data_IF_411368718213
#
_entry.id   IF_411368718213
#
_cell.length_a   1.000
_cell.length_b   1.000
_cell.length_c   1.000
_cell.angle_alpha   90.00
_cell.angle_beta   90.00
_cell.angle_gamma   90.00
#
_symmetry.space_group_name_H-M   'P 1'
#
loop_
_entity.id
_entity.type
_entity.pdbx_description
1 polymer ?
#
# COMPACT_ATOMS: atom_id res chain seq x y z
N UNK A 1 -55.13 20.69 -45.27
CA UNK A 1 -56.16 20.28 -43.93
C UNK A 1 -55.61 19.43 -43.59
N UNK A 2 -55.78 19.22 -41.93
CA UNK A 2 -54.85 18.69 -40.93
C UNK A 2 -56.14 17.17 -40.83
N UNK A 3 -55.81 16.18 -40.48
CA UNK A 3 -56.80 15.21 -40.03
C UNK A 3 -55.83 14.72 -38.96
N UNK A 4 -56.61 15.08 -37.64
CA UNK A 4 -55.77 14.40 -36.80
C UNK A 4 -57.08 13.83 -35.71
N UNK A 5 -56.91 12.07 -35.49
CA UNK A 5 -57.71 11.40 -34.90
C UNK A 5 -57.65 9.95 -34.89
N UNK A 6 -57.27 9.15 -33.66
CA UNK A 6 -57.41 9.01 -32.29
C UNK A 6 -57.06 7.76 -32.10
N UNK A 7 -56.12 8.16 -30.88
CA UNK A 7 -55.73 6.92 -29.41
C UNK A 7 -56.95 6.60 -28.99
N UNK A 8 -56.44 5.13 -28.75
CA UNK A 8 -56.68 4.30 -27.63
C UNK A 8 -58.32 3.82 -27.73
N UNK A 9 -58.34 2.14 -27.26
CA UNK A 9 -59.18 1.93 -26.64
C UNK A 9 -59.09 0.12 -26.28
N UNK A 10 -58.13 -0.43 -25.82
CA UNK A 10 -57.85 -1.56 -25.16
C UNK A 10 -57.54 -0.76 -23.74
N UNK A 11 -58.36 -1.23 -22.91
CA UNK A 11 -58.23 -0.81 -21.22
C UNK A 11 -59.56 -0.02 -20.59
N UNK A 12 -60.75 -0.70 -20.82
CA UNK A 12 -61.51 -0.04 -19.72
C UNK A 12 -62.96 -1.19 -19.32
N UNK A 13 -62.10 -1.35 -18.91
CA UNK A 13 -63.13 -2.65 -17.85
C UNK A 13 -63.55 -2.05 -16.54
N UNK A 14 -64.88 -1.51 -16.53
CA UNK A 14 -65.37 -1.18 -15.30
C UNK A 14 -64.55 -1.50 -13.98
N UNK A 15 -64.50 -1.29 -12.97
CA UNK A 15 -64.33 -2.12 -11.29
C UNK A 15 -65.44 -2.88 -11.66
N UNK A 16 -66.67 -2.21 -11.55
CA UNK A 16 -68.03 -2.99 -11.55
C UNK A 16 -68.14 -4.46 -12.55
N UNK A 17 -67.43 -4.20 -13.70
CA UNK A 17 -67.52 -5.60 -14.51
C UNK A 17 -66.45 -6.63 -14.34
N UNK A 18 -65.36 -6.10 -13.41
CA UNK A 18 -64.05 -7.19 -12.51
C UNK A 18 -64.78 -7.62 -11.88
N UNK A 19 -65.47 -6.77 -10.81
CA UNK A 19 -66.54 -7.87 -9.40
C UNK A 19 -67.22 -8.26 -9.89
N UNK A 20 -67.54 -8.59 -11.53
CA UNK A 20 -69.33 -9.55 -11.74
C UNK A 20 -67.83 -10.90 -11.80
N UNK A 21 -67.16 -10.66 -12.61
CA UNK A 21 -66.33 -11.73 -13.22
C UNK A 21 -65.86 -12.80 -12.00
N UNK A 22 -65.50 -12.11 -10.58
CA UNK A 22 -64.77 -12.43 -9.94
C UNK A 22 -65.58 -13.20 -9.20
N UNK A 23 -67.08 -12.91 -8.74
CA UNK A 23 -67.94 -13.35 -8.40
C UNK A 23 -68.85 -14.79 -9.74
N UNK A 24 -68.40 -14.48 -10.82
CA UNK A 24 -68.51 -15.91 -11.61
C UNK A 24 -67.13 -17.16 -11.19
N UNK A 25 -66.16 -16.49 -11.25
CA UNK A 25 -65.06 -17.80 -10.72
C UNK A 25 -65.38 -17.68 -9.31
N UNK A 26 -65.82 -17.60 -8.56
CA UNK A 26 -65.89 -17.90 -6.86
C UNK A 26 -67.69 -18.85 -7.33
N UNK A 27 -68.08 -19.24 -8.40
CA UNK A 27 -69.31 -20.01 -8.71
C UNK A 27 -68.45 -21.33 -9.53
N UNK A 28 -67.79 -21.27 -10.37
CA UNK A 28 -66.57 -22.36 -10.92
C UNK A 28 -66.52 -23.72 -9.58
N UNK A 29 -67.26 -24.52 -9.64
CA UNK A 29 -66.75 -25.12 -8.93
C UNK A 29 -65.02 -26.29 -9.21
N UNK A 30 -64.34 -26.14 -8.79
CA UNK A 30 -62.98 -27.12 -9.13
C UNK A 30 -63.42 -28.79 -9.08
N UNK A 31 -64.46 -29.26 -8.56
CA UNK A 31 -64.50 -30.70 -9.02
C UNK A 31 -64.19 -31.11 -10.20
N UNK A 32 -64.54 -30.45 -11.57
CA UNK A 32 -64.36 -30.98 -12.84
C UNK A 32 -62.67 -31.10 -12.90
N UNK A 33 -61.67 -30.47 -12.15
CA UNK A 33 -60.57 -30.93 -12.06
C UNK A 33 -59.89 -32.18 -11.38
N UNK A 34 -60.52 -32.93 -10.42
CA UNK A 34 -60.68 -34.16 -9.73
C UNK A 34 -61.45 -35.44 -10.64
N UNK A 35 -62.54 -34.88 -11.63
CA UNK A 35 -62.30 -35.48 -12.27
C UNK A 35 -62.01 -36.29 -13.47
N UNK A 36 -60.63 -35.82 -13.73
CA UNK A 36 -60.20 -36.45 -14.87
C UNK A 36 -59.03 -37.51 -14.46
N UNK A 37 -59.19 -38.57 -13.20
CA UNK A 37 -58.85 -39.77 -12.53
C UNK A 37 -59.64 -41.13 -13.03
N UNK A 38 -61.19 -40.65 -13.48
CA UNK A 38 -62.24 -41.57 -13.84
C UNK A 38 -62.49 -42.15 -14.89
N UNK A 39 -61.94 -41.82 -15.69
CA UNK A 39 -61.81 -41.97 -17.02
C UNK A 39 -60.44 -43.27 -17.14
N UNK A 40 -60.43 -44.28 -16.58
CA UNK A 40 -59.42 -45.51 -16.80
C UNK A 40 -59.71 -46.29 -17.58
N UNK A 41 -59.10 -45.63 -18.79
CA UNK A 41 -59.07 -46.85 -19.76
C UNK A 41 -57.80 -48.39 -19.16
N UNK A 42 -58.32 -49.54 -19.00
CA UNK A 42 -57.54 -50.29 -18.79
C UNK A 42 -56.85 -50.77 -19.17
N UNK A 43 -55.53 -50.20 -19.40
CA UNK A 43 -54.51 -50.57 -19.72
C UNK A 43 -54.28 -51.77 -18.62
N UNK A 44 -53.59 -53.05 -19.22
CA UNK A 44 -52.89 -53.96 -18.40
C UNK A 44 -51.46 -53.58 -18.51
N UNK A 45 -50.82 -53.70 -17.62
CA UNK A 45 -49.44 -53.55 -17.46
C UNK A 45 -48.65 -54.63 -17.56
N UNK A 46 -49.34 -55.76 -16.94
CA UNK A 46 -48.28 -56.77 -17.06
C UNK A 46 -48.14 -57.33 -18.47
N UNK A 47 -49.38 -57.38 -19.54
CA UNK A 47 -49.13 -57.26 -20.68
C UNK A 47 -48.08 -56.25 -21.51
N UNK A 48 -47.64 -55.22 -20.53
CA UNK A 48 -47.11 -54.66 -21.72
C UNK A 48 -45.49 -54.30 -21.45
N UNK A 49 -44.96 -54.86 -20.12
CA UNK A 49 -44.04 -55.77 -19.54
C UNK A 49 -43.42 -56.83 -20.50
N UNK A 50 -44.46 -57.35 -20.63
CA UNK A 50 -44.20 -59.03 -21.31
C UNK A 50 -43.79 -58.79 -22.63
N UNK A 51 -43.96 -57.49 -23.50
CA UNK A 51 -43.68 -57.35 -24.50
C UNK A 51 -42.10 -57.71 -24.95
N UNK A 52 -41.44 -58.09 -26.02
CA UNK A 52 -40.42 -58.14 -26.52
C UNK A 52 -40.25 -56.32 -26.46
N UNK A 53 -38.74 -56.05 -25.41
CA UNK A 53 -37.69 -54.87 -25.80
C UNK A 53 -37.97 -54.07 -27.18
N UNK A 54 -38.82 -53.09 -27.57
CA UNK A 54 -38.72 -52.75 -28.87
C UNK A 54 -36.71 -52.57 -29.85
N UNK A 55 -36.86 -52.97 -30.69
CA UNK A 55 -35.47 -53.04 -31.39
C UNK A 55 -35.26 -50.96 -31.33
N UNK A 56 -34.22 -51.17 -30.65
CA UNK A 56 -33.76 -49.35 -30.61
C UNK A 56 -33.10 -49.10 -31.92
N UNK A 57 -33.87 -47.78 -32.33
CA UNK A 57 -33.72 -47.57 -33.98
C UNK A 57 -32.20 -46.90 -33.40
N UNK A 58 -30.93 -47.05 -33.56
CA UNK A 58 -29.53 -46.74 -33.77
C UNK A 58 -29.55 -45.44 -34.36
N UNK A 59 -29.78 -45.36 -35.40
CA UNK A 59 -29.88 -44.22 -36.06
C UNK A 59 -30.68 -42.83 -35.76
N UNK A 60 -31.76 -43.67 -34.69
CA UNK A 60 -32.55 -42.07 -34.16
C UNK A 60 -31.70 -41.87 -32.82
N UNK A 61 -31.40 -43.10 -31.76
CA UNK A 61 -30.13 -43.14 -31.08
C UNK A 61 -28.93 -41.90 -31.17
N UNK A 62 -27.95 -42.47 -32.31
CA UNK A 62 -27.40 -41.56 -32.81
C UNK A 62 -27.31 -39.75 -33.09
N UNK A 63 -28.68 -39.88 -33.50
CA UNK A 63 -28.92 -38.26 -33.87
C UNK A 63 -29.32 -37.72 -32.50
N UNK A 64 -29.41 -38.37 -31.37
CA UNK A 64 -29.76 -37.95 -30.13
C UNK A 64 -28.74 -37.82 -29.60
N UNK A 65 -27.88 -38.58 -29.40
CA UNK A 65 -26.82 -38.37 -28.73
C UNK A 65 -25.58 -37.60 -29.42
N UNK A 66 -25.70 -36.67 -30.44
CA UNK A 66 -24.65 -35.79 -31.57
C UNK A 66 -25.65 -34.78 -30.79
N UNK A 67 -26.80 -34.69 -30.91
CA UNK A 67 -27.00 -33.49 -30.06
C UNK A 67 -27.08 -33.28 -29.18
N UNK A 68 -26.92 -34.47 -27.80
CA UNK A 68 -26.64 -34.30 -26.59
C UNK A 68 -25.01 -33.88 -26.47
N UNK A 69 -24.13 -34.14 -27.52
CA UNK A 69 -22.84 -33.88 -27.64
C UNK A 69 -22.44 -32.18 -27.95
N UNK A 70 -23.39 -31.86 -29.04
CA UNK A 70 -23.62 -30.31 -29.11
C UNK A 70 -24.11 -29.59 -28.53
N UNK A 71 -24.78 -29.92 -27.61
CA UNK A 71 -25.68 -28.73 -26.36
C UNK A 71 -24.44 -28.90 -25.21
N UNK A 72 -24.41 -30.03 -25.28
CA UNK A 72 -22.69 -30.24 -24.42
C UNK A 72 -21.82 -29.29 -24.38
N UNK A 73 -21.33 -29.57 -25.98
CA UNK A 73 -19.74 -28.60 -26.44
C UNK A 73 -20.45 -27.15 -26.39
N UNK A 74 -21.54 -26.83 -26.79
CA UNK A 74 -22.44 -25.66 -26.98
C UNK A 74 -21.92 -25.01 -25.28
N UNK A 75 -22.76 -25.87 -24.34
CA UNK A 75 -22.99 -25.22 -22.86
C UNK A 75 -21.54 -25.07 -22.33
N UNK A 76 -20.68 -26.04 -22.59
CA UNK A 76 -19.00 -25.69 -22.33
C UNK A 76 -18.73 -24.52 -23.10
N UNK A 77 -18.92 -23.99 -24.15
CA UNK A 77 -18.44 -22.89 -25.03
C UNK A 77 -18.87 -22.19 -24.59
N UNK A 78 -20.25 -21.62 -24.10
CA UNK A 78 -21.28 -20.58 -22.91
C UNK A 78 -20.65 -20.05 -21.70
N UNK A 79 -20.17 -21.06 -21.39
CA UNK A 79 -19.64 -20.83 -20.03
C UNK A 79 -18.46 -20.54 -20.03
N UNK A 80 -17.11 -20.95 -21.17
CA UNK A 80 -15.94 -20.36 -21.13
C UNK A 80 -15.95 -18.80 -21.79
N UNK A 81 -17.01 -18.54 -22.53
CA UNK A 81 -17.06 -17.41 -22.95
C UNK A 81 -17.33 -16.13 -21.59
N UNK A 82 -18.10 -16.31 -20.64
CA UNK A 82 -18.51 -16.14 -20.05
C UNK A 82 -17.32 -15.85 -18.98
N UNK A 83 -16.39 -17.07 -19.09
CA UNK A 83 -15.73 -17.36 -17.64
C UNK A 83 -14.54 -16.16 -18.40
N UNK A 84 -14.25 -15.93 -19.80
CA UNK A 84 -13.35 -15.55 -20.29
C UNK A 84 -13.66 -13.43 -19.79
N UNK A 85 -15.01 -13.37 -20.36
CA UNK A 85 -15.46 -12.04 -20.41
C UNK A 85 -15.17 -11.51 -18.71
N UNK A 86 -15.88 -12.33 -17.73
CA UNK A 86 -15.80 -12.31 -16.34
C UNK A 86 -13.54 -11.94 -15.87
N UNK A 87 -13.10 -12.60 -16.60
CA UNK A 87 -11.32 -12.38 -16.74
C UNK A 87 -11.02 -11.07 -16.84
N UNK A 88 -11.72 -10.62 -18.45
CA UNK A 88 -11.33 -9.52 -18.43
C UNK A 88 -12.03 -8.20 -17.75
N UNK A 89 -12.80 -8.24 -17.77
CA UNK A 89 -13.69 -7.33 -16.86
C UNK A 89 -12.74 -7.62 -15.21
N UNK A 90 -12.61 -8.30 -14.39
CA UNK A 90 -12.02 -8.43 -13.67
C UNK A 90 -10.37 -8.09 -13.43
N UNK A 91 -10.11 -8.58 -14.40
CA UNK A 91 -8.33 -7.64 -14.78
C UNK A 91 -8.42 -6.47 -15.27
N UNK A 92 -9.52 -5.55 -16.00
CA UNK A 92 -9.61 -4.26 -16.37
C UNK A 92 -9.58 -3.82 -14.77
N UNK A 93 -10.85 -4.24 -13.75
CA UNK A 93 -10.92 -3.77 -12.88
C UNK A 93 -9.55 -3.60 -11.59
N UNK A 94 -8.82 -4.35 -11.87
CA UNK A 94 -7.53 -4.36 -11.01
C UNK A 94 -6.54 -3.67 -11.79
N UNK A 95 -6.65 -4.12 -12.89
CA UNK A 95 -5.56 -3.32 -13.83
C UNK A 95 -5.38 -1.78 -13.38
N UNK A 96 -6.65 -0.86 -13.64
CA UNK A 96 -6.98 0.32 -13.61
C UNK A 96 -7.04 0.44 -11.77
N UNK A 97 -7.22 -0.12 -10.99
CA UNK A 97 -6.93 0.26 -9.47
C UNK A 97 -5.26 -0.14 -9.01
N UNK A 98 -4.50 -0.99 -9.51
CA UNK A 98 -3.39 -1.19 -9.22
C UNK A 98 -2.90 0.42 -10.47
N UNK A 99 -2.72 0.75 -11.67
CA UNK A 99 -2.33 1.83 -11.96
C UNK A 99 -2.58 3.03 -11.15
N UNK A 100 -3.70 3.03 -10.32
CA UNK A 100 -4.13 4.41 -9.25
C UNK A 100 -3.15 4.19 -8.43
N UNK A 101 -2.90 3.09 -7.88
CA UNK A 101 -1.79 2.74 -6.71
C UNK A 101 -0.67 3.62 -6.79
N UNK A 102 -0.17 2.82 -8.37
CA UNK A 102 1.16 3.18 -8.80
C UNK A 102 1.73 4.49 -9.12
N UNK A 103 0.36 5.27 -9.92
CA UNK A 103 0.51 6.71 -9.67
C UNK A 103 0.16 7.49 -7.99
N UNK A 104 -0.64 6.96 -7.25
CA UNK A 104 -0.46 7.36 -6.38
C UNK A 104 0.79 7.36 -5.86
N UNK A 105 1.42 6.52 -5.56
CA UNK A 105 2.94 6.47 -5.34
C UNK A 105 3.97 6.86 -6.16
N UNK A 106 3.74 7.14 -7.44
CA UNK A 106 4.87 8.23 -8.09
C UNK A 106 4.63 9.41 -6.94
N UNK A 107 3.51 10.05 -7.08
CA UNK A 107 3.04 11.51 -6.51
C UNK A 107 3.79 11.17 -5.18
N UNK A 108 4.26 10.61 -4.25
CA UNK A 108 5.07 10.58 -3.04
C UNK A 108 6.04 9.99 -3.01
N UNK A 109 6.51 9.54 -4.21
CA UNK A 109 8.10 9.13 -4.05
C UNK A 109 8.63 10.64 -4.73
N UNK A 110 8.10 11.15 -5.90
CA UNK A 110 8.76 12.15 -6.23
C UNK A 110 9.22 13.25 -5.36
N UNK A 111 8.48 14.08 -4.54
CA UNK A 111 9.14 14.77 -3.56
C UNK A 111 10.28 13.98 -2.36
N UNK A 112 10.47 13.13 -2.30
CA UNK A 112 11.02 11.72 -1.56
C UNK A 112 12.34 12.33 -2.29
N UNK A 113 12.58 11.62 -3.82
CA UNK A 113 13.75 11.35 -4.45
C UNK A 113 14.28 12.78 -4.65
N UNK A 114 13.27 13.79 -4.74
CA UNK A 114 14.10 15.47 -4.74
C UNK A 114 14.91 15.91 -3.63
N UNK A 115 13.87 15.30 -2.57
CA UNK A 115 14.93 15.91 -0.98
C UNK A 115 15.93 15.03 -1.15
N UNK A 116 15.90 13.49 -1.69
CA UNK A 116 17.45 12.79 -1.24
C UNK A 116 18.38 13.27 -2.33
N UNK A 117 17.81 13.51 -3.64
CA UNK A 117 19.03 14.15 -4.53
C UNK A 117 19.30 15.46 -3.60
N UNK A 118 18.86 16.53 -3.31
CA UNK A 118 19.29 17.39 -2.84
C UNK A 118 20.17 17.28 -1.32
N UNK A 119 20.00 16.40 -0.58
CA UNK A 119 20.43 15.81 0.31
C UNK A 119 22.16 15.32 0.35
N UNK A 120 21.98 14.55 -0.74
CA UNK A 120 23.15 14.45 -1.08
C UNK A 120 24.05 15.29 -1.78
N UNK A 121 23.43 15.97 -2.69
CA UNK A 121 24.34 17.67 -2.88
C UNK A 121 25.09 18.49 -1.95
N UNK A 122 24.08 18.39 -1.20
CA UNK A 122 24.25 19.00 0.33
C UNK A 122 25.38 18.52 0.96
N UNK A 123 25.43 16.76 1.33
CA UNK A 123 26.68 16.03 1.54
C UNK A 123 27.74 16.16 1.16
N UNK A 124 28.10 16.18 -0.63
CA UNK A 124 28.75 16.21 -1.33
C UNK A 124 29.44 17.99 -0.96
N UNK A 125 28.74 19.05 -1.18
CA UNK A 125 29.22 19.96 -0.77
C UNK A 125 29.78 20.38 1.01
N UNK A 126 29.49 20.05 2.19
CA UNK A 126 29.75 19.73 2.92
C UNK A 126 31.03 18.74 3.06
N UNK A 127 31.17 17.46 2.25
CA UNK A 127 32.33 16.75 2.51
C UNK A 127 33.61 17.69 2.37
N UNK A 128 33.11 17.78 0.68
CA UNK A 128 34.12 19.14 -0.54
C UNK A 128 34.37 20.32 0.77
N UNK A 129 33.87 21.05 1.50
CA UNK A 129 33.67 22.17 2.52
C UNK A 129 35.08 21.62 3.79
N UNK A 130 34.40 20.42 3.90
CA UNK A 130 35.37 19.60 5.28
C UNK A 130 36.85 19.27 4.49
N UNK A 131 36.88 18.73 3.38
CA UNK A 131 38.46 18.41 3.30
C UNK A 131 38.84 19.79 3.11
N UNK A 132 38.47 20.78 2.50
CA UNK A 132 39.34 21.98 2.40
C UNK A 132 39.43 22.67 3.53
N UNK A 133 38.73 22.60 4.55
CA UNK A 133 39.18 22.87 5.89
C UNK A 133 40.50 21.99 6.71
N UNK A 134 40.03 20.70 6.93
CA UNK A 134 41.16 19.55 7.05
C UNK A 134 42.43 20.04 6.54
N UNK A 135 42.72 19.94 5.13
CA UNK A 135 43.83 20.55 4.70
C UNK A 135 44.33 22.00 5.09
N UNK A 136 43.60 22.79 5.35
CA UNK A 136 43.97 23.95 5.83
C UNK A 136 44.74 23.99 7.48
N UNK A 137 43.77 23.09 8.64
CA UNK A 137 43.95 22.59 9.91
C UNK A 137 45.78 22.02 9.35
N UNK A 138 45.61 21.15 9.03
CA UNK A 138 47.15 20.10 8.86
C UNK A 138 48.65 21.39 8.38
N UNK A 139 48.42 22.06 6.89
CA UNK A 139 48.99 23.22 6.76
C UNK A 139 49.22 23.97 8.28
N UNK A 140 48.27 24.61 8.72
CA UNK A 140 48.23 25.42 10.01
C UNK A 140 49.43 24.78 11.28
N UNK A 141 48.94 23.56 11.33
CA UNK A 141 49.41 22.60 12.29
C UNK A 141 50.97 22.50 12.37
N UNK A 142 51.14 22.12 10.71
CA UNK A 142 52.54 22.06 10.52
C UNK A 142 53.29 23.71 10.40
N UNK A 143 52.68 24.65 10.06
CA UNK A 143 53.68 25.93 10.18
C UNK A 143 53.94 26.10 11.73
N UNK A 144 52.59 25.78 12.97
CA UNK A 144 53.15 26.00 13.98
C UNK A 144 54.18 24.86 14.26
N UNK A 145 54.13 23.94 14.29
CA UNK A 145 55.03 22.73 14.40
C UNK A 145 56.73 23.68 13.70
N UNK A 146 56.14 23.99 12.75
CA UNK A 146 57.80 24.73 12.07
C UNK A 146 58.51 26.10 13.35
N UNK A 147 57.76 26.57 13.30
CA UNK A 147 58.00 27.84 14.27
C UNK A 147 58.26 27.44 15.57
N UNK A 148 57.99 26.17 15.94
CA UNK A 148 58.14 25.64 17.78
C UNK A 148 59.58 25.26 17.20
N UNK A 149 60.13 24.61 16.02
CA UNK A 149 61.16 23.11 15.70
C UNK A 149 62.19 24.73 15.64
N UNK A 150 62.12 25.67 14.73
CA UNK A 150 63.37 27.13 14.98
C UNK A 150 63.30 27.76 16.10
N UNK A 151 62.17 27.85 16.99
CA UNK A 151 62.57 28.54 17.97
C UNK A 151 63.37 27.46 19.09
N UNK A 152 63.19 25.83 19.11
CA UNK A 152 64.11 25.46 19.92
C UNK A 152 65.49 25.52 19.26
N UNK A 153 65.55 25.63 18.16
CA UNK A 153 66.75 25.29 17.33
C UNK A 153 67.80 26.97 17.50
N UNK A 154 66.74 27.70 18.13
CA UNK A 154 67.71 29.13 18.07
C UNK A 154 68.03 29.35 19.53
N UNK A 155 67.37 28.44 20.50
CA UNK A 155 67.34 28.83 22.31
C UNK A 155 68.85 27.45 22.07
N UNK A 156 69.05 26.44 20.97
CA UNK A 156 70.30 25.44 21.50
C UNK A 156 71.32 25.42 20.45
N UNK A 157 71.01 26.78 20.01
CA UNK A 157 72.53 27.26 18.46
C UNK A 157 72.98 28.38 19.64
N UNK A 158 74.60 27.74 20.58
CA UNK A 158 75.44 28.01 21.25
C UNK A 158 75.96 29.16 20.79
N UNK A 159 76.11 29.80 19.76
CA UNK A 159 76.43 31.22 18.72
C UNK A 159 76.07 32.31 18.81
N UNK A 160 75.86 32.82 19.98
CA UNK A 160 75.46 34.53 19.85
C UNK A 160 75.21 35.54 18.42
N UNK A 161 75.82 34.63 17.48
CA UNK A 161 75.87 35.97 16.66
C UNK A 161 74.52 36.78 15.95
N UNK A 162 74.74 38.11 16.42
CA UNK A 162 73.63 39.29 16.48
C UNK A 162 72.93 38.83 15.42
N UNK A 163 73.45 38.10 13.61
CA UNK A 163 73.10 38.26 12.70
C UNK A 163 71.94 37.15 12.38
N UNK A 164 72.57 35.82 13.51
CA UNK A 164 71.89 34.82 12.92
C UNK A 164 70.04 35.01 13.89
N UNK A 165 70.81 36.00 15.32
CA UNK A 165 69.44 35.64 15.79
C UNK A 165 68.36 37.00 14.76
N UNK A 166 69.03 37.52 14.22
CA UNK A 166 68.10 38.70 13.33
C UNK A 166 67.84 38.35 12.46
N UNK A 167 67.94 37.12 11.46
CA UNK A 167 67.42 36.16 10.67
C UNK A 167 66.91 35.34 10.88
N UNK A 168 66.61 34.65 12.58
CA UNK A 168 65.45 33.58 13.09
C UNK A 168 64.22 34.33 13.06
N UNK A 169 64.56 36.00 13.52
CA UNK A 169 63.45 36.49 14.41
C UNK A 169 62.76 37.18 12.67
N UNK A 170 63.32 37.22 12.26
CA UNK A 170 62.74 37.88 10.44
C UNK A 170 61.74 36.83 10.23
N UNK A 171 62.00 34.91 10.03
CA UNK A 171 61.85 34.04 9.81
C UNK A 171 60.54 33.52 10.83
N UNK A 172 60.73 33.71 12.17
CA UNK A 172 59.18 33.54 12.95
C UNK A 172 58.16 34.66 12.43
N UNK A 173 58.84 35.96 11.89
CA UNK A 173 57.59 37.35 11.68
C UNK A 173 57.07 36.44 10.41
N UNK A 174 57.73 36.37 9.49
CA UNK A 174 57.04 35.04 8.63
C UNK A 174 56.13 34.77 8.27
N UNK A 175 56.63 33.55 9.06
CA UNK A 175 55.84 32.43 9.46
C UNK A 175 54.19 32.74 10.47
N UNK A 176 54.57 33.91 11.51
CA UNK A 176 53.67 34.36 11.78
C UNK A 176 52.49 35.00 10.89
N UNK A 177 53.11 35.64 9.84
CA UNK A 177 52.20 36.57 8.70
C UNK A 177 51.79 34.95 7.76
N UNK A 178 52.36 33.83 7.23
CA UNK A 178 51.73 32.77 6.86
C UNK A 178 50.74 32.05 8.00
N UNK A 179 50.56 32.44 9.07
CA UNK A 179 49.33 31.73 9.93
C UNK A 179 48.17 32.43 10.23
N UNK A 180 48.75 33.67 9.76
CA UNK A 180 47.31 34.66 9.79
C UNK A 180 46.67 34.45 8.30
N UNK A 181 47.32 34.30 7.13
CA UNK A 181 46.99 34.44 6.21
C UNK A 181 46.41 32.77 5.87
N UNK A 182 46.76 31.64 6.54
CA UNK A 182 46.29 30.59 5.92
C UNK A 182 45.10 30.69 6.93
N UNK A 183 44.75 31.21 8.63
CA UNK A 183 43.98 31.17 9.11
C UNK A 183 42.70 32.53 8.68
N UNK A 184 42.95 32.81 7.66
CA UNK A 184 42.01 34.04 7.08
C UNK A 184 41.66 33.49 5.95
N UNK A 185 42.20 33.06 5.11
CA UNK A 185 42.32 32.07 3.72
C UNK A 185 40.46 31.23 3.88
N UNK A 186 39.90 31.24 5.03
CA UNK A 186 38.59 30.20 5.43
C UNK A 186 37.68 31.09 5.62
N UNK A 187 37.37 32.53 5.82
CA UNK A 187 36.62 33.07 6.46
C UNK A 187 35.67 33.78 5.64
N UNK A 188 34.64 33.52 5.09
CA UNK A 188 33.37 34.22 4.67
C UNK A 188 32.50 32.73 4.27
N UNK A 189 32.12 32.35 5.48
CA UNK A 189 30.28 32.09 5.63
C UNK A 189 30.33 32.35 7.43
N UNK A 190 29.97 33.09 7.86
CA UNK A 190 29.12 32.59 8.93
C UNK A 190 28.14 32.07 9.48
N UNK A 191 28.25 30.52 9.71
CA UNK A 191 27.35 29.70 9.73
C UNK A 191 26.57 30.26 11.21
N UNK A 192 25.51 30.43 10.87
CA UNK A 192 24.50 30.92 12.29
C UNK A 192 24.66 29.41 12.19
N UNK A 193 24.72 29.00 13.83
CA UNK A 193 24.04 28.12 14.87
C UNK A 193 22.53 27.65 14.26
N UNK A 194 21.95 27.18 13.43
CA UNK A 194 20.72 26.86 13.80
C UNK A 194 19.93 26.11 15.03
N UNK A 195 19.36 27.49 15.37
CA UNK A 195 18.72 26.74 16.91
C UNK A 195 17.52 25.90 16.21
N UNK A 196 17.29 24.62 16.72
CA UNK A 196 16.16 23.75 16.33
C UNK A 196 15.37 24.03 17.34
N UNK A 197 13.71 25.16 17.54
CA UNK A 197 12.94 25.40 17.45
C UNK A 197 12.01 23.70 17.28
N UNK A 198 11.95 23.17 18.24
CA UNK A 198 10.93 22.18 17.94
C UNK A 198 9.81 22.84 19.15
N UNK A 199 8.81 22.85 18.30
CA UNK A 199 7.33 23.34 18.47
C UNK A 199 6.75 22.37 19.12
N UNK A 200 6.41 22.31 20.24
CA UNK A 200 5.81 21.15 21.07
C UNK A 200 5.03 21.66 21.06
N UNK A 201 3.47 20.65 20.41
CA UNK A 201 2.25 20.98 20.33
C UNK A 201 1.91 20.99 21.50
N UNK A 202 0.87 21.22 21.87
CA UNK A 202 -0.09 21.59 23.09
C UNK A 202 -0.61 20.02 23.75
N UNK A 203 0.05 19.85 24.82
CA UNK A 203 -0.16 19.07 25.69
C UNK A 203 -1.79 18.89 25.79
N UNK A 204 -3.01 18.10 25.79
CA UNK A 204 -4.09 18.05 25.96
C UNK A 204 -4.43 18.35 27.02
N UNK A 205 -5.30 19.03 27.56
CA UNK A 205 -5.23 19.16 29.10
C UNK A 205 -5.58 18.12 29.75
N UNK A 206 -5.07 17.74 30.89
CA UNK A 206 -5.89 16.68 31.73
C UNK A 206 -5.76 17.24 32.65
N UNK A 207 -7.77 17.25 33.05
CA UNK A 207 -8.26 17.76 33.95
C UNK A 207 -7.71 16.88 35.15
N UNK A 208 -7.18 17.66 36.22
CA UNK A 208 -7.42 17.58 38.01
C UNK A 208 -8.49 17.00 38.62
N UNK A 209 -7.84 15.75 39.17
CA UNK A 209 -7.94 15.29 40.66
C UNK A 209 -7.04 14.65 41.35
N UNK A 210 -6.71 15.15 41.89
CA UNK A 210 -6.44 14.55 43.88
C UNK A 210 -5.70 13.91 44.24
N UNK A 211 -4.52 14.15 44.53
CA UNK A 211 -3.17 13.97 45.40
C UNK A 211 -3.62 13.40 46.78
N UNK A 212 -2.49 12.34 47.15
CA UNK A 212 -1.55 12.46 47.83
C UNK A 212 -0.91 10.84 47.74
N UNK A 213 0.01 10.35 47.39
CA UNK A 213 1.15 10.03 48.41
C UNK A 213 1.08 8.03 48.68
N UNK A 214 1.60 7.32 48.17
CA UNK A 214 2.84 6.76 49.04
C UNK A 214 3.48 5.85 48.32
N UNK A 215 4.28 5.58 47.22
CA UNK A 215 5.20 3.80 47.03
C UNK A 215 6.36 3.76 48.64
N UNK A 216 6.13 2.72 48.97
CA UNK A 216 6.57 1.84 48.17
C UNK A 216 6.71 -0.09 48.18
N UNK A 217 7.41 -0.71 47.56
CA UNK A 217 8.15 -1.98 47.79
C UNK A 217 7.28 -3.66 47.65
N UNK A 218 7.51 -4.14 46.25
CA UNK A 218 8.05 -5.74 46.48
C UNK A 218 7.39 -6.24 47.44
N UNK A 219 6.36 -7.15 47.19
CA UNK A 219 6.84 -8.37 46.99
C UNK A 219 5.50 -9.39 46.33
N UNK A 220 6.23 -10.55 45.98
CA UNK A 220 5.46 -11.82 45.76
C UNK A 220 4.04 -12.39 46.79
N UNK A 221 3.19 -12.97 46.69
CA UNK A 221 2.59 -13.92 47.14
C UNK A 221 2.20 -14.80 46.14
N UNK A 222 3.05 -15.67 46.58
CA UNK A 222 2.51 -17.50 45.99
C UNK A 222 0.63 -17.98 45.92
N UNK A 223 0.53 -18.70 45.03
CA UNK A 223 0.03 -19.93 45.56
C UNK A 223 0.62 -21.23 44.92
N UNK A 224 0.68 -21.97 45.83
CA UNK A 224 1.47 -22.59 46.17
C UNK A 224 1.28 -24.29 45.26
N UNK A 225 2.19 -25.48 45.85
CA UNK A 225 2.05 -26.86 45.72
C UNK A 225 2.15 -27.88 44.09
N UNK A 226 3.64 -27.76 43.64
CA UNK A 226 4.37 -28.86 44.00
C UNK A 226 3.78 -30.43 43.79
N UNK A 227 3.77 -30.70 42.10
CA UNK A 227 5.14 -31.51 41.88
C UNK A 227 4.78 -33.63 42.20
N UNK A 228 5.35 -34.52 41.58
CA UNK A 228 6.78 -34.31 40.91
C UNK A 228 6.58 -34.97 39.64
N UNK A 229 7.84 -35.34 38.76
CA UNK A 229 8.26 -35.33 37.55
C UNK A 229 8.66 -37.02 38.38
N UNK A 230 8.59 -38.29 37.77
CA UNK A 230 9.48 -39.17 37.96
C UNK A 230 10.01 -39.89 35.99
N UNK A 231 11.07 -41.11 36.00
CA UNK A 231 11.68 -41.05 34.87
C UNK A 231 10.80 -42.64 34.61
N UNK A 232 11.10 -42.90 33.45
CA UNK A 232 11.69 -44.48 32.96
C UNK A 232 11.83 -44.08 31.56
#
# INVERSE_FOLDING_TARGET
MTEEQGKDSEASQSPEDRLEEIKNEEKEDASTYYEQGESKDKVNEEAELSKPVEDVNAQKEEMNMLKAVAFLGFGMAALAIIFILFFVRDLDTRVVDVDGAVTSLEEKIAPLRKHVDASLEKVNQDIAGLDSKIGNYERVMAVMELKRALVTVQEMSMGNSANVTAKSNQVVAGIESLLVELGTGTSSTKMSAGIVSIEEAPAASLVEHAAPAEEPVHTEEAVEEVAPVEEV
#
